data_IF_129881830673
#
_entry.id   IF_129881830673
#
_cell.length_a   1.000
_cell.length_b   1.000
_cell.length_c   1.000
_cell.angle_alpha   90.00
_cell.angle_beta   90.00
_cell.angle_gamma   90.00
#
_symmetry.space_group_name_H-M   'P 1'
#
loop_
_entity.id
_entity.type
_entity.pdbx_description
1 polymer ?
#
# COMPACT_ATOMS: atom_id res chain seq x y z
N UNK A 1 -4.15 3.77 0.79
CA UNK A 1 -4.18 3.67 -0.80
C UNK A 1 -4.57 1.98 -1.13
N UNK A 2 -5.29 1.42 -0.45
CA UNK A 2 -5.88 -0.22 -1.04
C UNK A 2 -7.74 0.31 -0.71
N UNK A 3 -7.91 1.19 0.72
CA UNK A 3 -9.10 1.33 1.05
C UNK A 3 -9.95 2.87 -0.14
N UNK A 4 -8.87 3.20 -0.56
CA UNK A 4 -8.91 4.23 -2.14
C UNK A 4 -9.42 3.34 -2.98
N UNK A 5 -8.80 2.56 -3.72
CA UNK A 5 -9.21 1.95 -4.29
C UNK A 5 -10.48 0.90 -4.53
N UNK A 6 -10.48 0.68 -3.07
CA UNK A 6 -11.64 -0.18 -2.94
C UNK A 6 -12.82 1.12 -2.77
N UNK A 7 -12.40 2.12 -2.58
CA UNK A 7 -13.98 2.92 -2.74
C UNK A 7 -14.42 3.40 -3.73
N UNK A 8 -12.79 3.76 -4.91
CA UNK A 8 -13.24 4.30 -6.15
C UNK A 8 -14.06 2.67 -6.95
N UNK A 9 -13.22 1.66 -6.93
CA UNK A 9 -14.23 0.33 -7.33
C UNK A 9 -15.62 -0.08 -6.84
N UNK A 10 -15.75 0.37 -5.86
CA UNK A 10 -17.39 0.65 -5.40
C UNK A 10 -17.86 2.01 -5.55
N UNK A 11 -17.71 2.74 -6.13
CA UNK A 11 -18.40 4.22 -6.28
C UNK A 11 -18.56 4.44 -4.95
N UNK A 12 -17.66 4.31 -3.41
CA UNK A 12 -17.65 4.54 -2.39
C UNK A 12 -18.99 3.88 -1.92
N UNK A 13 -19.67 3.35 -2.01
CA UNK A 13 -21.19 2.49 -1.58
C UNK A 13 -20.46 1.38 -0.65
N UNK A 14 -19.49 1.10 -1.13
CA UNK A 14 -18.50 0.13 0.02
C UNK A 14 -17.20 1.07 0.90
N UNK A 15 -17.29 0.24 2.22
CA UNK A 15 -15.78 0.66 2.85
C UNK A 15 -15.35 -0.80 3.15
N UNK A 16 -14.34 -0.59 2.98
CA UNK A 16 -13.14 -1.46 3.84
C UNK A 16 -13.33 -2.34 5.06
N UNK A 17 -14.11 -1.32 5.96
CA UNK A 17 -14.38 -1.69 7.44
C UNK A 17 -13.26 -1.18 8.01
N UNK A 18 -13.84 -0.99 9.61
CA UNK A 18 -12.49 -0.36 10.24
C UNK A 18 -11.33 -1.12 10.54
N UNK A 19 -10.24 -0.50 10.17
CA UNK A 19 -8.80 -0.90 10.05
C UNK A 19 -8.60 -1.90 8.87
N UNK A 20 -9.25 -2.15 7.58
CA UNK A 20 -9.57 -3.03 6.61
C UNK A 20 -9.87 -4.35 6.94
N UNK A 21 -10.84 -4.44 7.61
CA UNK A 21 -11.39 -5.66 8.21
C UNK A 21 -11.94 -6.28 6.81
N UNK A 22 -11.99 -5.64 5.77
CA UNK A 22 -12.82 -6.40 4.99
C UNK A 22 -11.39 -6.47 3.75
N UNK A 23 -10.23 -6.19 3.34
CA UNK A 23 -9.55 -6.13 2.17
C UNK A 23 -9.31 -7.60 1.62
N UNK A 24 -9.42 -8.56 2.04
CA UNK A 24 -9.33 -10.01 1.89
C UNK A 24 -10.56 -10.31 0.64
N UNK A 25 -11.68 -9.34 1.38
CA UNK A 25 -13.00 -9.18 0.27
C UNK A 25 -12.38 -8.78 -1.21
N UNK A 26 -12.06 -7.70 -0.79
CA UNK A 26 -11.86 -6.70 -2.10
C UNK A 26 -10.47 -6.90 -3.01
N UNK A 27 -9.65 -7.45 -2.29
CA UNK A 27 -8.16 -7.59 -3.08
C UNK A 27 -8.54 -8.63 -3.70
N UNK A 28 -7.06 -9.22 -4.72
CA UNK A 28 -6.87 -10.39 -5.73
C UNK A 28 -6.41 -11.25 -4.49
N UNK A 29 -5.95 -12.39 -4.78
CA UNK A 29 -5.62 -13.56 -3.80
C UNK A 29 -4.37 -13.15 -3.70
N UNK A 30 -3.41 -12.53 -4.94
CA UNK A 30 -1.93 -12.41 -5.18
C UNK A 30 -1.85 -10.93 -4.00
N UNK A 31 -2.26 -9.89 -4.28
CA UNK A 31 -2.57 -8.31 -3.69
C UNK A 31 -2.63 -9.12 -1.73
N UNK A 32 -3.75 -9.79 -1.83
CA UNK A 32 -3.72 -10.12 -0.51
C UNK A 32 -2.71 -11.05 0.06
N UNK A 33 -1.68 -11.78 -0.52
CA UNK A 33 -0.72 -12.77 -0.25
C UNK A 33 0.16 -11.74 -0.23
N UNK A 34 0.46 -10.48 -1.06
CA UNK A 34 1.83 -9.71 -1.15
C UNK A 34 1.24 -8.47 0.50
N UNK A 35 0.17 -8.11 0.54
CA UNK A 35 -0.25 -7.74 1.82
C UNK A 35 -0.07 -8.40 3.22
N UNK A 36 -0.17 -9.48 3.59
CA UNK A 36 0.17 -10.04 4.57
C UNK A 36 2.03 -10.35 4.82
N UNK A 37 2.50 -10.46 3.21
CA UNK A 37 4.06 -10.65 3.29
C UNK A 37 4.58 -9.27 3.86
N UNK A 38 3.54 -7.89 3.87
CA UNK A 38 4.29 -6.66 4.59
C UNK A 38 4.14 -6.77 6.30
N UNK A 39 3.69 -7.49 6.63
CA UNK A 39 3.85 -7.65 7.62
C UNK A 39 5.14 -9.20 8.32
N UNK A 40 6.19 -8.58 8.98
CA UNK A 40 7.54 -9.19 9.03
C UNK A 40 7.15 -9.55 10.51
N UNK A 41 7.96 -10.72 11.01
CA UNK A 41 8.69 -11.02 11.87
C UNK A 41 10.01 -10.38 12.33
N UNK A 42 9.97 -9.46 13.21
CA UNK A 42 11.19 -8.73 13.92
C UNK A 42 12.52 -8.76 13.32
N UNK A 43 12.88 -9.48 12.39
CA UNK A 43 13.83 -10.09 11.60
C UNK A 43 14.43 -8.45 11.08
N UNK A 44 15.82 -7.90 10.80
CA UNK A 44 16.22 -6.75 10.16
C UNK A 44 15.98 -7.01 8.79
N UNK A 45 16.26 -7.90 8.10
CA UNK A 45 16.36 -8.23 6.40
C UNK A 45 15.02 -8.45 5.88
N UNK A 46 14.39 -8.89 6.62
CA UNK A 46 12.72 -9.49 6.10
C UNK A 46 12.09 -8.13 6.60
N UNK A 47 12.21 -6.83 7.27
CA UNK A 47 12.13 -5.50 7.52
C UNK A 47 11.92 -4.76 6.05
N UNK A 48 13.70 -5.20 5.32
CA UNK A 48 13.68 -4.51 4.05
C UNK A 48 12.76 -5.42 3.30
N UNK A 49 12.69 -6.73 3.09
CA UNK A 49 11.76 -7.59 2.24
C UNK A 49 10.79 -6.87 2.34
N UNK A 50 9.75 -7.05 3.50
CA UNK A 50 8.32 -6.30 3.63
C UNK A 50 8.37 -5.06 3.38
N UNK A 51 9.58 -4.00 2.88
CA UNK A 51 8.90 -2.86 2.85
C UNK A 51 8.75 -2.63 1.10
N UNK A 52 10.10 -3.36 0.59
CA UNK A 52 9.78 -3.48 -0.65
C UNK A 52 8.68 -4.18 -1.43
N UNK A 53 8.09 -5.38 -0.85
CA UNK A 53 6.59 -5.55 -0.84
C UNK A 53 5.64 -4.60 -1.00
N UNK A 54 5.70 -3.79 0.25
CA UNK A 54 4.90 -2.62 0.35
C UNK A 54 4.69 -1.89 -0.54
N UNK A 55 5.83 -1.19 -1.05
CA UNK A 55 5.87 -0.22 -1.84
C UNK A 55 5.78 -0.69 -3.24
N UNK A 56 5.63 -2.11 -3.96
CA UNK A 56 5.05 -2.31 -4.56
C UNK A 56 3.58 -2.61 -4.93
N UNK A 57 3.28 -3.43 -3.87
CA UNK A 57 1.62 -3.46 -3.68
C UNK A 57 1.02 -1.83 -3.63
N UNK A 58 1.61 -0.68 -3.12
CA UNK A 58 1.14 0.32 -3.52
C UNK A 58 1.05 1.06 -4.55
N UNK A 59 2.39 0.52 -5.37
CA UNK A 59 2.67 0.71 -6.96
C UNK A 59 1.50 0.28 -7.77
N UNK A 60 1.42 -0.83 -7.53
CA UNK A 60 0.17 -1.35 -8.60
C UNK A 60 -1.43 -1.05 -7.93
N UNK A 61 -1.68 -0.65 -7.05
CA UNK A 61 -2.86 -0.03 -6.05
C UNK A 61 -3.15 1.50 -6.93
N UNK A 62 -1.59 2.37 -6.52
CA UNK A 62 -1.62 3.13 -7.37
C UNK A 62 -2.60 4.08 -8.82
N UNK A 63 -1.84 3.08 -9.48
CA UNK A 63 -2.03 3.15 -10.95
C UNK A 63 -3.93 3.34 -11.73
N UNK A 64 -4.62 2.92 -10.51
CA UNK A 64 -6.02 3.09 -11.04
C UNK A 64 -6.47 4.87 -11.41
N UNK A 65 -6.18 5.60 -10.59
CA UNK A 65 -7.00 6.87 -10.27
C UNK A 65 -6.11 7.80 -11.21
N UNK A 66 -6.48 7.78 -12.77
CA UNK A 66 -6.44 8.93 -13.75
C UNK A 66 -6.76 10.14 -13.31
N UNK A 67 -8.13 10.16 -12.65
CA UNK A 67 -8.70 11.26 -11.95
C UNK A 67 -8.33 11.70 -10.33
N UNK A 68 -7.23 11.34 -10.22
CA UNK A 68 -7.20 12.39 -8.38
C UNK A 68 -5.74 12.56 -8.80
N UNK A 69 -4.78 12.48 -9.69
CA UNK A 69 -3.79 13.05 -9.95
C UNK A 69 -2.88 14.06 -8.58
N UNK A 70 -3.28 14.93 -8.55
CA UNK A 70 -2.55 15.70 -7.28
C UNK A 70 -2.47 15.13 -6.15
N UNK A 71 -3.68 14.13 -5.44
CA UNK A 71 -3.74 14.24 -4.00
C UNK A 71 -2.94 12.74 -4.37
N UNK A 72 -2.51 11.79 -5.01
CA UNK A 72 -1.85 10.53 -4.99
C UNK A 72 -0.24 11.02 -5.24
N UNK A 73 0.22 12.52 -6.13
CA UNK A 73 1.46 12.59 -6.09
C UNK A 73 2.07 12.99 -4.66
N UNK A 74 1.45 13.75 -4.01
CA UNK A 74 1.38 14.52 -2.43
C UNK A 74 1.72 13.14 -1.55
N UNK A 75 0.92 11.85 -1.97
CA UNK A 75 0.96 10.86 -0.84
C UNK A 75 2.70 9.56 -1.34
N UNK A 76 2.93 9.87 -2.56
CA UNK A 76 3.62 9.15 -3.58
C UNK A 76 5.07 9.96 -3.27
N UNK A 77 5.07 11.11 -2.96
CA UNK A 77 6.11 11.93 -2.41
C UNK A 77 6.57 11.73 -0.87
N UNK A 78 5.66 11.72 -0.19
CA UNK A 78 6.00 11.46 0.96
C UNK A 78 6.28 10.05 1.41
N UNK A 79 5.61 8.58 1.11
CA UNK A 79 6.01 7.12 0.56
C UNK A 79 7.62 7.56 0.14
N UNK A 80 8.14 8.08 -0.98
CA UNK A 80 9.20 7.87 -1.33
C UNK A 80 10.21 9.11 -0.28
N UNK A 81 9.62 9.66 -0.07
CA UNK A 81 10.45 10.17 1.45
C UNK A 81 10.86 9.32 2.24
N UNK A 82 9.60 8.63 2.55
CA UNK A 82 10.07 7.98 4.27
C UNK A 82 10.90 6.93 3.59
N UNK A 83 10.96 6.47 2.14
CA UNK A 83 11.60 5.15 1.96
C UNK A 83 13.09 5.89 2.16
N UNK A 84 13.47 7.11 0.91
CA UNK A 84 14.80 7.72 1.44
C UNK A 84 14.87 7.86 2.82
N UNK A 85 14.13 8.26 3.17
CA UNK A 85 14.81 8.85 4.80
C UNK A 85 15.29 6.97 5.15
N UNK A 86 14.99 6.12 4.78
CA UNK A 86 14.85 4.53 5.79
C UNK A 86 16.38 4.64 4.97
N UNK A 87 16.42 4.49 3.71
CA UNK A 87 18.13 4.17 2.68
C UNK A 87 18.69 4.76 3.43
N UNK A 88 18.91 6.31 3.81
CA UNK A 88 19.55 7.31 4.56
C UNK A 88 19.87 7.05 5.58
N UNK A 89 19.29 6.58 6.71
CA UNK A 89 19.63 5.83 8.07
C UNK A 89 20.45 4.35 8.26
N UNK A 90 20.89 4.10 6.74
CA UNK A 90 21.45 2.73 6.73
C UNK A 90 22.47 2.48 6.49
N UNK A 91 23.17 3.73 7.08
CA UNK A 91 24.70 3.89 7.24
C UNK A 91 25.70 3.99 8.63
#
# INVERSE_FOLDING_TARGET
>A
MIEWNIGIKTDFLRSAGKHGKYFEDFLEKDEWREFIETYTNADYECIWDSLFIMSDLFRKVALLPIILDLYIRMMMTKMLLLILNVLKNCH
#
